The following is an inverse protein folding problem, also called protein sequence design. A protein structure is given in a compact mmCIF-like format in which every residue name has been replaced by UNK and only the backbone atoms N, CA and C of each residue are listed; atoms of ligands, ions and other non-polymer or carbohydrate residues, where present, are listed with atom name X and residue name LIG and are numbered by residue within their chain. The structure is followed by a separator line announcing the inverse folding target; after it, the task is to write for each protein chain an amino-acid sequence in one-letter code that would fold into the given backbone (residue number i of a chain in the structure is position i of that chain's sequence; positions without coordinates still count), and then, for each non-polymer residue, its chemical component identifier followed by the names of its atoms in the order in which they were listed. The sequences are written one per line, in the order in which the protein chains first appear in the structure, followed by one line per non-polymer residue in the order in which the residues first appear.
data_IF_503027502616
#
_entry.id   IF_503027502616
#
_cell.length_a   1.000
_cell.length_b   1.000
_cell.length_c   1.000
_cell.angle_alpha   90.00
_cell.angle_beta   90.00
_cell.angle_gamma   90.00
#
_symmetry.space_group_name_H-M   'P 1'
#
loop_
_entity.id
_entity.type
_entity.pdbx_description
1 polymer ?
#
# COMPACT_ATOMS: atom_id res chain seq x y z
N UNK A 1 -4.38 -1.02 0.56
CA UNK A 1 -3.38 -1.77 -0.72
C UNK A 1 -1.94 -1.95 -0.51
N UNK A 2 -1.17 -0.61 -0.22
CA UNK A 2 0.25 -0.90 0.09
C UNK A 2 0.71 -1.72 0.88
N UNK A 3 0.12 -2.46 2.06
CA UNK A 3 0.46 -3.68 2.58
C UNK A 3 0.17 -4.80 2.26
N UNK A 4 -0.93 -4.70 1.16
CA UNK A 4 -0.82 -5.70 -0.03
C UNK A 4 0.14 -5.79 -0.81
N UNK A 5 0.43 -4.68 -1.67
CA UNK A 5 1.28 -4.19 -2.21
C UNK A 5 2.97 -5.05 -1.93
N UNK A 6 3.13 -4.89 -0.66
CA UNK A 6 4.46 -5.02 0.37
C UNK A 6 4.33 -6.29 0.26
N UNK A 7 3.35 -6.93 0.96
CA UNK A 7 3.53 -8.97 0.92
C UNK A 7 3.75 -9.61 -0.57
N UNK A 8 3.23 -8.78 -1.68
CA UNK A 8 3.33 -9.08 -2.69
C UNK A 8 4.44 -9.78 -3.01
N UNK A 9 5.38 -8.21 -3.23
CA UNK A 9 6.39 -7.93 -3.68
C UNK A 9 7.56 -8.79 -2.39
N UNK A 10 7.55 -9.00 -1.65
CA UNK A 10 7.93 -9.94 -0.63
C UNK A 10 7.94 -11.13 -0.67
N UNK A 11 6.60 -11.51 -1.23
CA UNK A 11 6.38 -13.34 -0.88
C UNK A 11 5.72 -13.95 -2.65
N UNK A 12 5.57 -12.93 -3.11
CA UNK A 12 5.59 -13.42 -4.42
C UNK A 12 3.74 -13.93 -4.85
N UNK A 13 2.88 -14.16 -3.72
CA UNK A 13 1.39 -14.78 -3.33
C UNK A 13 0.96 -13.77 -1.92
N UNK A 14 -0.53 -14.06 -1.67
CA UNK A 14 -1.21 -14.04 -1.31
C UNK A 14 -2.16 -14.90 -1.04
N UNK A 15 -2.29 -15.34 -0.02
CA UNK A 15 -3.31 -16.73 0.55
C UNK A 15 -4.24 -15.80 1.44
N UNK A 16 -5.45 -15.73 0.59
CA UNK A 16 -6.79 -14.92 0.96
C UNK A 16 -7.73 -16.03 1.85
N UNK A 17 -7.51 -16.26 3.34
CA UNK A 17 -7.96 -16.65 3.99
C UNK A 17 -9.34 -16.82 3.82
N UNK A 18 -10.51 -17.45 3.86
CA UNK A 18 -11.92 -16.91 4.22
C UNK A 18 -12.40 -15.74 3.52
N UNK A 19 -13.88 -16.36 2.99
CA UNK A 19 -14.83 -15.09 2.46
C UNK A 19 -16.11 -14.96 3.50
N UNK A 20 -15.14 -13.78 4.53
CA UNK A 20 -15.91 -12.84 4.79
C UNK A 20 -16.70 -12.05 3.70
N UNK A 21 -18.01 -12.14 3.48
CA UNK A 21 -18.30 -10.83 2.43
C UNK A 21 -19.50 -10.08 3.70
N UNK A 22 -18.45 -9.01 3.97
CA UNK A 22 -18.69 -8.17 4.93
C UNK A 22 -19.60 -7.19 3.50
N UNK A 23 -20.81 -6.59 3.83
CA UNK A 23 -21.60 -5.67 3.62
C UNK A 23 -21.20 -4.75 4.99
N UNK A 24 -19.92 -3.54 4.60
CA UNK A 24 -19.64 -2.65 5.81
C UNK A 24 -20.09 -1.33 4.70
N UNK A 25 -20.81 -0.43 5.11
CA UNK A 25 -20.95 1.27 4.42
C UNK A 25 -20.17 2.03 4.93
N UNK A 26 -18.31 1.33 3.97
CA UNK A 26 -17.52 2.07 4.49
C UNK A 26 -16.98 3.42 3.74
N UNK A 27 -18.38 4.60 3.32
CA UNK A 27 -18.02 5.49 2.25
C UNK A 27 -18.95 6.88 3.72
N UNK A 28 -19.77 5.81 4.92
CA UNK A 28 -20.28 7.11 5.91
C UNK A 28 -20.05 6.70 7.00
N UNK A 29 -19.45 6.02 7.37
CA UNK A 29 -18.90 6.06 8.61
C UNK A 29 -18.61 6.95 8.99
N UNK A 30 -18.35 7.55 10.10
CA UNK A 30 -17.30 8.71 10.73
C UNK A 30 -16.58 7.66 11.28
N UNK A 31 -15.53 8.47 11.39
CA UNK A 31 -14.25 7.85 11.91
C UNK A 31 -12.89 7.01 10.95
N UNK A 32 -11.66 6.69 11.70
CA UNK A 32 -10.89 5.72 10.89
C UNK A 32 -10.33 6.67 9.53
N UNK A 33 -10.63 5.56 8.34
CA UNK A 33 -9.81 5.90 6.91
C UNK A 33 -11.06 7.07 6.54
N UNK A 34 -12.34 7.49 6.68
CA UNK A 34 -12.95 8.37 6.47
C UNK A 34 -12.76 9.44 6.93
N UNK A 35 -12.68 9.77 8.23
CA UNK A 35 -12.53 11.20 8.82
C UNK A 35 -11.37 11.81 8.31
N UNK A 36 -10.79 11.34 7.53
CA UNK A 36 -9.44 12.12 6.88
C UNK A 36 -9.63 12.32 5.21
N UNK A 37 -10.74 11.97 4.51
CA UNK A 37 -11.10 12.94 3.25
C UNK A 37 -11.44 14.28 3.70
N UNK A 38 -10.79 14.77 2.86
CA UNK A 38 -11.35 15.84 2.82
C UNK A 38 -12.38 16.22 1.24
N UNK A 39 -13.25 17.32 1.95
CA UNK A 39 -14.06 17.07 0.87
C UNK A 39 -13.67 17.33 -0.63
N UNK A 40 -12.72 18.02 -0.60
CA UNK A 40 -11.94 18.40 -2.07
C UNK A 40 -10.96 16.93 -2.43
N UNK A 41 -11.02 15.85 -2.08
CA UNK A 41 -9.99 14.61 -2.33
C UNK A 41 -8.68 15.12 -2.57
N UNK A 42 -8.26 15.76 -2.27
CA UNK A 42 -6.64 16.37 -2.51
C UNK A 42 -5.97 15.47 -1.91
N UNK A 43 -6.05 15.08 -0.43
CA UNK A 43 -5.59 14.14 0.16
C UNK A 43 -5.65 12.39 -0.65
N UNK A 44 -6.50 11.96 -1.16
CA UNK A 44 -6.86 11.16 -1.64
C UNK A 44 -5.81 10.92 -2.82
N UNK A 45 -5.86 12.02 -3.67
CA UNK A 45 -4.81 12.37 -5.14
C UNK A 45 -3.57 12.25 -4.52
N UNK A 46 -3.17 12.78 -3.30
CA UNK A 46 -1.65 12.49 -2.81
C UNK A 46 -1.09 11.20 -2.37
N UNK A 47 -1.92 10.74 -1.68
CA UNK A 47 -2.39 9.37 -1.30
C UNK A 47 -1.85 8.06 -2.57
N UNK A 48 -2.86 8.44 -3.41
CA UNK A 48 -2.50 7.97 -4.97
C UNK A 48 -1.25 7.67 -5.52
N UNK A 49 -0.81 9.53 -6.15
CA UNK A 49 0.81 9.35 -6.28
C UNK A 49 1.53 8.99 -5.77
N UNK A 50 1.59 8.79 -4.34
CA UNK A 50 2.30 8.07 -2.92
C UNK A 50 2.04 6.54 -4.03
N UNK A 51 1.06 6.10 -3.94
CA UNK A 51 0.89 4.50 -4.38
C UNK A 51 1.75 4.03 -6.01
N UNK A 52 1.10 4.97 -6.69
CA UNK A 52 2.11 4.84 -7.84
C UNK A 52 3.34 4.84 -8.13
N UNK A 53 3.77 6.01 -7.47
CA UNK A 53 5.60 6.39 -7.13
C UNK A 53 6.17 4.87 -6.44
N UNK A 54 5.68 4.40 -5.80
CA UNK A 54 5.95 3.40 -4.69
C UNK A 54 6.09 2.22 -5.29
N UNK A 55 5.04 1.71 -6.58
CA UNK A 55 4.39 0.32 -7.15
C UNK A 55 3.99 0.92 -8.62
N UNK A 56 4.90 1.18 -9.03
CA UNK A 56 4.74 1.50 -10.95
C UNK A 56 4.47 0.38 -11.49
N UNK A 57 2.66 0.90 -12.08
CA UNK A 57 2.06 0.18 -12.83
C UNK A 57 1.08 -0.54 -11.91
N UNK A 58 1.37 -1.18 -10.74
CA UNK A 58 0.60 -1.86 -9.79
C UNK A 58 -1.04 -1.12 -9.26
N UNK A 59 -0.87 -0.01 -9.96
CA UNK A 59 -2.28 1.35 -9.45
C UNK A 59 -2.38 1.99 -10.75
N UNK A 60 -4.03 2.02 -11.16
CA UNK A 60 -4.09 3.01 -12.06
C UNK A 60 -5.42 3.68 -11.53
N UNK A 61 -5.71 4.78 -12.10
CA UNK A 61 -6.60 5.26 -11.76
C UNK A 61 -8.21 5.05 -11.87
N UNK A 62 -9.20 4.76 -11.44
CA UNK A 62 -10.45 4.47 -11.62
C UNK A 62 -11.05 5.38 -12.59
N UNK A 63 -11.66 4.59 -13.70
CA UNK A 63 -12.22 5.54 -15.15
C UNK A 63 -13.70 5.98 -14.62
N UNK A 64 -14.51 4.97 -13.63
CA UNK A 64 -15.81 5.17 -13.33
C UNK A 64 -16.09 5.86 -12.05
N UNK A 65 -14.96 6.01 -11.03
CA UNK A 65 -15.12 6.37 -9.85
C UNK A 65 -14.35 7.65 -9.18
N UNK A 66 -14.24 9.27 -9.03
CA UNK A 66 -13.32 10.19 -8.91
C UNK A 66 -12.04 9.46 -7.61
N UNK A 67 -11.27 9.46 -7.38
CA UNK A 67 -10.19 9.30 -6.50
C UNK A 67 -10.12 8.05 -5.67
N UNK A 68 -10.31 7.36 -6.99
CA UNK A 68 -10.46 5.85 -6.48
C UNK A 68 -9.45 5.30 -7.48
N UNK A 69 -8.77 4.19 -6.67
CA UNK A 69 -7.56 3.33 -7.86
C UNK A 69 -8.01 1.61 -7.76
N UNK A 70 -7.93 1.87 -9.12
CA UNK A 70 -7.55 0.28 -9.12
C UNK A 70 -6.42 -0.51 -8.95
N UNK A 71 -6.27 -1.80 -8.32
CA UNK A 71 -4.92 -2.58 -8.09
C UNK A 71 -5.47 -3.85 -8.89
N UNK A 72 -4.26 -3.29 -9.90
CA UNK A 72 -3.74 -5.33 -10.21
C UNK A 72 -2.56 -5.12 -10.48
N UNK A 73 -1.74 -6.23 -9.46
CA UNK A 73 -0.57 -6.91 -9.21
C UNK A 73 -0.19 -7.56 -10.31
N UNK A 74 -0.66 -8.04 -11.51
CA UNK A 74 -0.13 -8.32 -12.49
C UNK A 74 0.38 -7.56 -13.45
N UNK A 75 0.47 -6.51 -13.26
CA UNK A 75 1.09 -5.41 -14.56
C UNK A 75 1.95 -4.85 -13.39
N UNK A 76 1.85 -4.75 -12.32
CA UNK A 76 3.42 -4.19 -11.42
C UNK A 76 4.50 -4.56 -12.61
N UNK A 77 4.96 -3.35 -13.04
CA UNK A 77 6.18 -3.53 -13.33
C UNK A 77 7.35 -3.58 -12.05
N UNK A 78 7.72 -4.92 -11.81
CA UNK A 78 8.98 -5.02 -11.22
C UNK A 78 10.53 -4.31 -11.82
N UNK A 79 10.60 -3.68 -10.84
CA UNK A 79 12.24 -2.90 -11.43
C UNK A 79 13.43 -4.07 -11.94
N UNK A 80 14.15 -3.66 -13.15
CA UNK A 80 15.11 -4.83 -13.68
C UNK A 80 15.49 -5.36 -12.18
N UNK A 81 16.05 -6.54 -11.97
CA UNK A 81 16.68 -7.29 -11.33
C UNK A 81 17.95 -6.29 -10.94
N UNK A 82 18.53 -5.65 -9.88
CA UNK A 82 19.66 -4.55 -9.72
C UNK A 82 19.29 -3.31 -9.19
N UNK A 83 17.90 -3.17 -9.15
CA UNK A 83 17.35 -1.73 -8.52
C UNK A 83 17.93 -2.14 -6.54
N UNK A 84 18.16 -1.83 -5.91
CA UNK A 84 18.72 -2.33 -4.61
C UNK A 84 17.56 -1.51 -3.31
N UNK A 85 16.93 -2.39 -2.73
CA UNK A 85 15.64 -1.51 -1.67
C UNK A 85 16.80 -1.00 -0.49
N UNK A 86 16.94 0.00 -0.74
CA UNK A 86 17.19 1.26 0.37
C UNK A 86 16.71 1.26 1.45
N UNK A 87 15.62 0.27 1.91
CA UNK A 87 14.58 0.17 3.37
C UNK A 87 14.93 -0.77 3.93
N UNK A 88 15.44 -2.19 3.63
CA UNK A 88 16.28 -2.99 4.99
C UNK A 88 17.55 -2.51 6.11
N UNK A 89 17.87 -1.47 5.63
CA UNK A 89 18.93 -1.25 6.86
C UNK A 89 18.68 -0.14 8.06
N UNK A 90 17.18 0.31 8.45
CA UNK A 90 16.99 1.16 8.98
C UNK A 90 16.50 0.29 10.40
N UNK A 91 16.10 -1.16 10.27
CA UNK A 91 15.31 -2.41 11.25
C UNK A 91 16.51 -2.62 12.15
N UNK A 92 17.96 -2.68 11.14
CA UNK A 92 19.20 -3.49 11.86
C UNK A 92 19.70 -2.82 12.62
N UNK A 93 19.59 -1.34 13.09
CA UNK A 93 20.96 -0.72 13.26
C UNK A 93 20.40 -0.46 15.04
N UNK A 94 18.47 -0.18 14.82
CA UNK A 94 17.88 -0.31 16.33
C UNK A 94 18.15 -1.46 17.28
N UNK A 95 18.21 -2.49 16.72
CA UNK A 95 18.55 -3.98 17.24
C UNK A 95 19.65 -4.19 17.90
N UNK A 96 20.96 -3.42 17.42
CA UNK A 96 22.64 -3.54 17.68
C UNK A 96 22.45 -2.67 19.17
N UNK A 97 21.76 -1.82 19.13
CA UNK A 97 21.59 -0.17 20.52
C UNK A 97 21.15 -1.65 21.69
N UNK A 98 19.62 -2.23 20.98
CA UNK A 98 19.12 -2.83 22.19
C UNK A 98 19.60 -3.84 22.69
N UNK A 99 21.12 -4.73 22.07
CA UNK A 99 21.51 -5.42 22.59
C UNK A 99 22.63 -5.25 23.34
N UNK A 100 23.07 -4.34 23.94
CA UNK A 100 23.90 -3.53 24.71
C UNK A 100 24.49 -4.94 25.59
N UNK A 101 25.03 -5.98 25.15
CA UNK A 101 26.39 -6.65 25.93
C UNK A 101 27.23 -5.93 26.41
N UNK A 102 26.77 -5.58 27.99
CA UNK A 102 27.94 -5.45 29.35
C UNK A 102 29.36 -6.46 29.36
#
# INVERSE_FOLDING_TARGET
YDFTAAHLARHGAVLRCNRLLLHVKHSTNEGGAVATRDSDGSEERKNIAILQAKWPGAFSLNGKRKDEVIFNWSRHRSAPPGASTAGEEEEKEVEKEASGVR
#
